data_IF_390172431062
#
_entry.id   IF_390172431062
#
_cell.length_a   1.000
_cell.length_b   1.000
_cell.length_c   1.000
_cell.angle_alpha   90.00
_cell.angle_beta   90.00
_cell.angle_gamma   90.00
#
_symmetry.space_group_name_H-M   'P 1'
#
loop_
_entity.id
_entity.type
_entity.pdbx_description
1 polymer ?
#
# COMPACT_ATOMS: atom_id res chain seq x y z
N UNK A 1 -13.52 -13.51 10.75
CA UNK A 1 -12.70 -12.36 12.26
C UNK A 1 -12.92 -11.11 11.55
N UNK A 2 -12.92 -10.35 13.03
CA UNK A 2 -12.74 -8.67 12.30
C UNK A 2 -11.56 -8.68 10.82
N UNK A 3 -10.81 -8.85 10.84
CA UNK A 3 -9.56 -8.80 9.30
C UNK A 3 -10.67 -9.39 7.71
N UNK A 4 -11.06 -10.07 8.10
CA UNK A 4 -12.20 -10.98 7.38
C UNK A 4 -13.54 -9.81 7.04
N UNK A 5 -13.95 -9.25 7.73
CA UNK A 5 -14.66 -7.89 7.53
C UNK A 5 -14.47 -6.80 7.06
N UNK A 6 -13.19 -6.61 7.34
CA UNK A 6 -12.21 -5.12 7.01
C UNK A 6 -12.15 -5.07 6.23
N UNK A 7 -11.26 -6.33 4.76
CA UNK A 7 -11.21 -6.75 3.62
C UNK A 7 -12.21 -6.54 2.86
N UNK A 8 -13.59 -7.23 3.28
CA UNK A 8 -14.64 -6.93 2.50
C UNK A 8 -14.92 -6.09 2.40
N UNK A 9 -15.35 -4.76 3.71
CA UNK A 9 -15.50 -3.13 2.96
C UNK A 9 -14.84 -2.65 2.43
N UNK A 10 -13.38 -2.80 2.22
CA UNK A 10 -12.04 -2.31 1.34
C UNK A 10 -12.89 -3.13 0.06
N UNK A 11 -13.00 -4.28 -0.65
CA UNK A 11 -13.53 -4.97 -1.68
C UNK A 11 -14.97 -4.03 -2.25
N UNK A 12 -15.72 -4.15 -1.41
CA UNK A 12 -16.93 -3.51 -1.40
C UNK A 12 -17.13 -1.59 -2.10
N UNK A 13 -15.76 -0.67 -1.42
CA UNK A 13 -15.96 0.47 -1.97
C UNK A 13 -15.00 0.27 -2.98
N UNK A 14 -13.66 -0.29 -3.55
CA UNK A 14 -13.11 -0.83 -4.70
C UNK A 14 -14.57 -1.27 -6.03
N UNK A 15 -15.21 -1.92 -5.23
CA UNK A 15 -16.50 -2.14 -6.48
C UNK A 15 -17.04 -1.28 -6.72
N UNK A 16 -17.38 -0.38 -5.74
CA UNK A 16 -18.47 0.47 -6.21
C UNK A 16 -17.86 1.92 -7.09
N UNK A 17 -16.46 1.77 -6.58
CA UNK A 17 -15.67 3.22 -7.61
C UNK A 17 -15.14 2.82 -9.05
N UNK A 18 -15.57 1.04 -9.40
CA UNK A 18 -15.36 1.10 -10.84
C UNK A 18 -16.30 0.72 -11.10
N UNK A 19 -17.66 0.43 -10.58
CA UNK A 19 -19.15 0.34 -11.13
C UNK A 19 -20.07 1.09 -10.07
N UNK A 20 -20.57 2.05 -11.36
CA UNK A 20 -21.45 2.35 -10.61
C UNK A 20 -22.60 2.57 -9.63
N UNK A 21 -23.09 1.07 -9.83
CA UNK A 21 -24.25 0.47 -9.13
C UNK A 21 -24.11 -0.97 -9.32
N UNK A 22 -24.12 -1.70 -7.68
CA UNK A 22 -24.28 -3.07 -8.19
C UNK A 22 -25.24 -3.66 -6.53
N UNK A 23 -25.65 -4.65 -7.03
CA UNK A 23 -27.10 -5.33 -6.20
C UNK A 23 -26.22 -5.78 -4.94
N UNK A 24 -26.66 -5.55 -3.91
CA UNK A 24 -26.64 -6.56 -2.71
C UNK A 24 -26.66 -7.74 -2.91
N UNK A 25 -27.04 -8.41 -3.55
CA UNK A 25 -27.22 -9.74 -3.84
C UNK A 25 -26.01 -10.22 -4.58
N UNK A 26 -25.63 -9.38 -5.85
CA UNK A 26 -23.97 -9.41 -6.64
C UNK A 26 -23.27 -9.78 -5.23
N UNK A 27 -22.75 -8.71 -4.76
CA UNK A 27 -22.55 -8.35 -3.14
C UNK A 27 -22.01 -10.00 -2.29
N UNK A 28 -23.39 -10.35 -2.16
CA UNK A 28 -23.72 -11.38 -1.19
C UNK A 28 -23.27 -12.57 -1.85
N UNK A 29 -23.31 -12.62 -3.16
CA UNK A 29 -23.23 -13.90 -3.64
C UNK A 29 -20.73 -13.49 -3.88
N UNK A 30 -20.21 -12.55 -4.34
CA UNK A 30 -19.49 -12.40 -4.38
C UNK A 30 -18.30 -12.79 -3.19
N UNK A 31 -18.84 -12.43 -2.35
CA UNK A 31 -18.62 -12.75 -0.49
C UNK A 31 -18.88 -13.38 -0.22
N UNK A 32 -19.93 -14.62 -0.31
CA UNK A 32 -20.00 -15.86 0.10
C UNK A 32 -20.68 -15.30 1.44
N UNK A 33 -21.42 -14.31 1.79
CA UNK A 33 -22.51 -14.08 2.59
C UNK A 33 -24.02 -13.70 2.45
N UNK A 34 -24.57 -13.47 3.69
CA UNK A 34 -25.57 -13.05 3.13
C UNK A 34 -25.75 -11.67 2.95
N UNK A 35 -27.33 -11.28 1.85
CA UNK A 35 -27.58 -9.68 1.78
C UNK A 35 -27.37 -9.24 3.18
N UNK A 36 -28.07 -9.23 4.27
CA UNK A 36 -28.02 -9.03 5.39
C UNK A 36 -26.65 -8.29 5.96
N UNK A 37 -26.04 -9.30 5.54
CA UNK A 37 -24.21 -9.35 5.94
C UNK A 37 -24.01 -7.63 4.99
N UNK A 38 -24.41 -8.04 3.92
CA UNK A 38 -24.08 -6.83 2.93
C UNK A 38 -24.74 -5.64 3.40
N UNK A 39 -25.76 -5.47 3.95
CA UNK A 39 -26.41 -4.28 4.11
C UNK A 39 -25.57 -3.77 5.32
N UNK A 40 -25.28 -4.68 6.60
CA UNK A 40 -24.69 -4.36 7.87
C UNK A 40 -23.46 -3.76 7.42
N UNK A 41 -22.76 -4.08 6.49
CA UNK A 41 -21.38 -3.89 6.03
C UNK A 41 -21.62 -2.29 5.36
N UNK A 42 -22.66 -1.81 4.15
CA UNK A 42 -23.17 -0.73 4.14
C UNK A 42 -23.45 0.51 5.54
N UNK A 43 -24.20 0.03 5.99
CA UNK A 43 -24.11 0.97 7.71
C UNK A 43 -23.07 1.09 8.09
N UNK A 44 -21.79 0.48 8.19
CA UNK A 44 -20.65 0.42 8.68
C UNK A 44 -19.63 1.60 8.07
N UNK A 45 -20.23 1.42 6.50
CA UNK A 45 -19.45 2.33 5.43
C UNK A 45 -20.10 3.72 5.90
N UNK A 46 -21.02 3.73 5.76
CA UNK A 46 -21.87 5.00 5.81
C UNK A 46 -21.74 5.54 7.22
N UNK A 47 -21.62 4.76 8.18
CA UNK A 47 -21.36 5.46 9.76
C UNK A 47 -19.79 5.90 9.80
N UNK A 48 -18.98 5.25 9.08
CA UNK A 48 -17.86 6.12 8.68
C UNK A 48 -17.27 7.26 7.59
N UNK A 49 -18.95 7.86 7.43
CA UNK A 49 -18.49 8.84 6.77
C UNK A 49 -18.19 8.42 4.70
N UNK A 50 -18.34 7.08 4.89
CA UNK A 50 -18.13 7.43 3.07
C UNK A 50 -19.92 7.32 2.84
N UNK A 51 -19.72 7.96 1.34
CA UNK A 51 -21.05 8.27 0.95
C UNK A 51 -21.71 7.41 0.21
N UNK A 52 -22.29 6.45 0.54
CA UNK A 52 -22.40 4.85 -0.46
C UNK A 52 -23.94 5.48 0.26
N UNK A 53 -25.12 4.92 -0.62
CA UNK A 53 -26.08 4.73 -0.60
C UNK A 53 -26.95 3.86 -1.32
N UNK A 54 -28.33 3.69 -1.09
CA UNK A 54 -29.29 2.64 -1.65
C UNK A 54 -30.38 2.99 -2.65
N UNK A 55 -30.54 2.36 -3.52
CA UNK A 55 -31.76 2.70 -4.65
C UNK A 55 -32.37 1.57 -4.70
N UNK A 56 -33.53 1.78 -4.33
CA UNK A 56 -34.68 0.47 -4.43
C UNK A 56 -35.27 0.40 -6.03
N UNK A 57 -35.26 -0.61 -6.55
CA UNK A 57 -36.50 -0.73 -7.89
C UNK A 57 -35.42 -1.21 -8.79
N UNK A 58 -36.12 -1.47 -9.81
CA UNK A 58 -35.49 -2.01 -11.21
C UNK A 58 -34.48 -0.93 -11.48
N UNK A 59 -33.57 -1.84 -11.80
CA UNK A 59 -31.68 -0.85 -11.45
C UNK A 59 -31.17 -0.36 -10.27
N UNK A 60 -32.19 -0.62 -9.56
CA UNK A 60 -31.64 0.01 -7.94
C UNK A 60 -29.98 -0.86 -7.45
N UNK A 61 -29.74 -0.46 -6.32
CA UNK A 61 -28.39 -1.20 -6.14
C UNK A 61 -27.98 -0.12 -4.97
N UNK A 62 -26.44 -0.84 -4.37
CA UNK A 62 -25.36 0.08 -3.42
C UNK A 62 -24.65 1.18 -4.71
N UNK A 63 -24.68 2.11 -4.52
CA UNK A 63 -23.75 2.92 -5.34
C UNK A 63 -23.06 3.87 -4.59
N UNK A 64 -21.69 4.28 -4.77
CA UNK A 64 -20.96 5.17 -4.10
C UNK A 64 -21.54 6.82 -4.91
N UNK A 65 -21.29 8.15 -4.28
CA UNK A 65 -21.66 9.38 -5.01
C UNK A 65 -20.60 9.42 -5.68
N UNK A 66 -20.70 9.61 -7.12
CA UNK A 66 -20.24 10.25 -8.19
C UNK A 66 -19.45 11.12 -7.64
N UNK A 67 -17.96 11.17 -7.95
CA UNK A 67 -16.83 12.23 -7.11
C UNK A 67 -16.42 12.24 -6.15
N UNK A 68 -17.18 11.06 -5.02
CA UNK A 68 -16.33 10.73 -4.35
C UNK A 68 -14.64 10.21 -3.94
N UNK A 69 -14.04 11.58 -3.66
CA UNK A 69 -12.50 11.64 -3.42
C UNK A 69 -12.81 11.03 -2.11
N UNK A 70 -12.02 9.86 -2.14
CA UNK A 70 -11.35 9.30 -1.04
C UNK A 70 -10.45 10.82 0.06
N UNK A 71 -11.30 11.17 0.78
CA UNK A 71 -10.37 12.55 1.02
C UNK A 71 -8.99 12.03 1.64
N UNK A 72 -8.03 12.41 1.41
CA UNK A 72 -6.71 12.69 1.88
C UNK A 72 -6.39 12.44 2.75
N UNK A 73 -7.32 12.92 3.92
CA UNK A 73 -7.67 12.92 5.33
C UNK A 73 -7.84 12.30 6.23
N UNK A 74 -8.37 11.02 5.50
CA UNK A 74 -8.62 9.40 6.19
C UNK A 74 -7.28 8.98 6.94
N UNK A 75 -6.40 9.08 5.59
CA UNK A 75 -5.08 8.45 5.59
C UNK A 75 -4.04 9.64 6.28
N UNK A 76 -3.35 9.37 7.72
CA UNK A 76 -2.31 10.83 7.87
C UNK A 76 -0.84 10.55 7.36
N UNK A 77 -0.12 11.83 6.92
CA UNK A 77 0.60 11.76 6.03
C UNK A 77 1.68 10.74 6.90
N UNK A 78 2.02 10.72 7.98
CA UNK A 78 2.56 9.61 8.60
C UNK A 78 2.11 8.04 7.74
N UNK A 79 0.91 7.63 8.17
CA UNK A 79 0.40 6.38 7.35
C UNK A 79 0.79 6.41 5.84
N UNK A 80 0.51 7.74 5.08
CA UNK A 80 0.66 7.55 3.39
C UNK A 80 2.54 7.09 3.41
N UNK A 81 3.09 7.65 3.90
CA UNK A 81 4.73 7.66 4.08
C UNK A 81 4.83 6.31 4.08
N UNK A 82 4.56 5.57 5.16
CA UNK A 82 4.65 3.99 5.68
C UNK A 82 4.27 3.65 4.36
N UNK A 83 3.01 3.40 4.19
CA UNK A 83 2.70 2.51 2.90
C UNK A 83 2.92 3.16 1.44
N UNK A 84 3.55 3.82 0.93
CA UNK A 84 4.88 4.38 0.17
C UNK A 84 5.25 2.70 0.29
N UNK A 85 6.26 3.46 1.04
CA UNK A 85 7.65 3.00 1.79
C UNK A 85 7.44 1.26 1.69
N UNK A 86 6.89 0.94 2.28
CA UNK A 86 6.43 -0.46 2.08
C UNK A 86 6.32 -1.11 0.47
N UNK A 87 5.51 -0.70 -0.02
CA UNK A 87 4.56 -0.49 -1.27
C UNK A 87 6.05 -0.51 -2.31
N UNK A 88 6.86 0.31 -2.29
CA UNK A 88 8.04 0.88 -2.89
C UNK A 88 9.56 -0.57 -2.57
N UNK A 89 9.05 -1.06 -1.06
CA UNK A 89 10.73 -1.98 -1.02
C UNK A 89 10.12 -3.35 -0.99
N UNK A 90 8.49 -3.62 -1.36
CA UNK A 90 8.36 -4.77 -2.17
C UNK A 90 8.29 -5.01 -3.56
N UNK A 91 7.74 -3.80 -4.16
CA UNK A 91 8.72 -4.02 -5.53
C UNK A 91 10.22 -3.97 -6.26
N UNK A 92 11.10 -4.09 -5.08
CA UNK A 92 12.32 -4.50 -5.12
C UNK A 92 12.82 -6.03 -5.17
N UNK A 93 11.84 -6.34 -4.50
CA UNK A 93 11.78 -7.35 -3.96
C UNK A 93 12.18 -9.08 -5.10
N UNK A 94 12.85 -9.54 -5.04
CA UNK A 94 13.38 -10.87 -6.28
C UNK A 94 12.14 -11.59 -5.85
N UNK A 95 11.40 -12.19 -7.00
CA UNK A 95 9.77 -13.15 -6.99
C UNK A 95 8.65 -12.29 -6.52
N UNK A 96 8.76 -11.23 -6.30
CA UNK A 96 7.05 -10.03 -6.41
C UNK A 96 6.60 -9.75 -7.46
N UNK A 97 5.34 -10.08 -7.97
CA UNK A 97 5.04 -9.97 -9.13
C UNK A 97 4.82 -7.24 -8.97
N UNK A 98 5.00 -7.66 -9.94
CA UNK A 98 5.00 -6.13 -10.06
C UNK A 98 4.17 -5.54 -10.75
N UNK A 99 2.91 -5.20 -10.01
CA UNK A 99 1.73 -5.28 -10.22
C UNK A 99 1.31 -3.58 -10.58
N UNK A 100 2.23 -2.72 -10.42
CA UNK A 100 2.40 -1.22 -10.42
C UNK A 100 1.76 -0.42 -9.47
N UNK A 101 1.16 -1.22 -7.90
CA UNK A 101 0.68 -0.57 -7.28
C UNK A 101 0.84 0.93 -6.08
N UNK A 102 1.96 0.34 -6.04
CA UNK A 102 3.18 1.28 -6.00
C UNK A 102 2.99 3.19 -6.64
N UNK A 103 3.32 2.76 -8.38
CA UNK A 103 2.90 3.68 -8.60
C UNK A 103 1.63 4.49 -8.64
N UNK A 104 0.40 3.85 -8.59
CA UNK A 104 -0.77 4.72 -8.50
C UNK A 104 -1.25 5.05 -7.09
N UNK A 105 -0.53 4.50 -6.48
CA UNK A 105 -0.69 4.74 -4.33
C UNK A 105 0.16 6.00 -4.47
N UNK A 106 1.51 6.42 -4.89
CA UNK A 106 1.98 7.57 -5.08
C UNK A 106 1.47 8.55 -5.68
N UNK A 107 0.83 8.23 -6.67
CA UNK A 107 0.00 9.40 -7.65
C UNK A 107 -1.16 9.56 -6.89
N UNK A 108 -2.30 8.69 -6.02
CA UNK A 108 -3.04 8.83 -5.42
C UNK A 108 -2.87 9.85 -4.33
N UNK A 109 -1.52 9.62 -3.39
CA UNK A 109 -1.57 10.43 -2.62
C UNK A 109 -1.02 12.38 -2.88
N UNK A 110 -0.26 12.28 -4.15
CA UNK A 110 0.13 13.33 -4.37
C UNK A 110 0.91 14.29 -3.25
N UNK A 111 1.81 13.49 -3.03
CA UNK A 111 2.61 14.48 -2.21
C UNK A 111 3.39 15.13 -2.69
N UNK A 112 2.96 16.22 -2.46
CA UNK A 112 3.74 17.31 -2.88
C UNK A 112 4.73 18.36 -1.84
N UNK A 113 4.43 17.27 -0.51
CA UNK A 113 5.46 17.98 0.48
C UNK A 113 6.63 16.73 0.10
N UNK A 114 7.80 17.32 0.04
CA UNK A 114 9.65 16.91 0.27
C UNK A 114 9.46 15.79 1.32
N UNK A 115 9.44 14.46 1.63
CA UNK A 115 10.26 13.84 2.30
C UNK A 115 11.30 13.07 1.48
N UNK A 116 12.26 13.83 1.36
CA UNK A 116 13.50 13.15 1.48
C UNK A 116 14.16 11.18 1.47
N UNK A 117 12.93 10.39 1.04
CA UNK A 117 13.50 8.89 0.98
C UNK A 117 12.99 8.65 -0.62
N UNK A 118 13.83 9.41 -1.89
CA UNK A 118 13.91 8.96 -2.92
C UNK A 118 14.84 8.15 -3.26
N UNK A 119 14.84 6.53 -2.98
CA UNK A 119 15.36 5.75 -2.96
C UNK A 119 15.60 5.21 -4.67
N UNK A 120 16.05 6.71 -5.27
CA UNK A 120 16.34 5.92 -6.88
C UNK A 120 17.86 4.79 -7.16
N UNK A 121 16.88 3.63 -7.28
CA UNK A 121 18.27 2.92 -7.51
C UNK A 121 18.64 2.71 -8.98
N UNK A 122 17.82 3.46 -10.04
CA UNK A 122 18.45 3.73 -11.22
C UNK A 122 19.78 4.24 -12.13
N UNK A 123 20.26 4.55 -10.51
CA UNK A 123 21.77 4.85 -10.60
C UNK A 123 22.69 3.45 -9.92
N UNK A 124 22.49 2.88 -9.36
CA UNK A 124 23.10 2.07 -9.22
C UNK A 124 23.58 1.09 -10.02
N UNK A 125 24.93 1.52 -10.48
CA UNK A 125 26.31 0.07 -10.99
C UNK A 125 25.69 -1.07 -10.58
N UNK A 126 26.45 -2.04 -11.40
CA UNK A 126 26.24 -3.59 -10.75
C UNK A 126 27.20 -3.59 -9.26
N UNK A 127 28.15 -2.85 -9.07
CA UNK A 127 28.89 -2.97 -8.48
C UNK A 127 28.67 -2.73 -6.52
N UNK A 128 27.54 -1.47 -6.89
CA UNK A 128 26.69 -0.61 -6.15
C UNK A 128 25.73 -2.03 -5.63
N UNK A 129 24.84 -2.49 -6.47
CA UNK A 129 24.28 -3.50 -6.53
C UNK A 129 24.30 -4.98 -5.62
N UNK A 130 25.61 -5.08 -5.76
CA UNK A 130 26.73 -6.56 -5.52
C UNK A 130 26.62 -6.44 -4.19
N UNK A 131 27.04 -4.73 -3.47
CA UNK A 131 27.66 -4.26 -2.04
C UNK A 131 25.96 -4.18 -0.88
N UNK A 132 24.85 -4.02 -1.94
CA UNK A 132 23.49 -3.66 -1.25
C UNK A 132 23.33 -5.18 -0.87
N UNK A 133 23.29 -5.94 -1.93
CA UNK A 133 23.18 -7.71 -1.42
C UNK A 133 23.41 -8.02 -0.34
N UNK A 134 24.80 -7.63 0.12
CA UNK A 134 26.08 -8.22 1.05
C UNK A 134 25.69 -7.73 2.18
N UNK A 135 25.02 -6.46 2.15
CA UNK A 135 24.72 -5.91 3.46
C UNK A 135 22.91 -6.58 3.82
N UNK A 136 22.40 -6.48 2.48
CA UNK A 136 21.09 -7.35 3.25
C UNK A 136 21.10 -8.83 3.38
N UNK A 137 22.11 -9.66 3.23
CA UNK A 137 22.22 -10.89 3.12
C UNK A 137 22.99 -11.11 4.49
N UNK A 138 23.67 -9.94 5.20
CA UNK A 138 24.54 -10.29 6.42
C UNK A 138 23.62 -9.94 7.10
N UNK A 139 22.72 -8.91 7.27
CA UNK A 139 21.24 -8.51 8.02
C UNK A 139 20.61 -9.89 8.38
N UNK A 140 20.55 -10.64 7.08
CA UNK A 140 19.07 -11.82 7.53
C UNK A 140 19.87 -12.92 7.78
N UNK A 141 21.16 -13.35 7.77
CA UNK A 141 21.72 -14.44 8.49
C UNK A 141 22.59 -14.20 9.38
N UNK A 142 22.76 -13.07 10.36
CA UNK A 142 23.25 -12.16 11.48
C UNK A 142 24.74 -12.26 11.53
N UNK A 143 25.72 -11.78 10.30
CA UNK A 143 26.86 -11.78 10.02
C UNK A 143 27.39 -10.41 10.13
N UNK A 144 28.61 -10.64 10.56
CA UNK A 144 29.12 -8.84 10.48
C UNK A 144 30.22 -8.98 9.17
N UNK A 145 30.16 -7.48 9.18
CA UNK A 145 30.70 -7.36 7.31
C UNK A 145 31.86 -6.33 7.83
N UNK A 146 32.69 -6.68 7.29
CA UNK A 146 34.14 -5.61 7.29
C UNK A 146 33.98 -4.43 6.10
N UNK A 147 34.28 -3.60 6.43
CA UNK A 147 33.95 -2.40 5.47
C UNK A 147 35.47 -1.59 5.51
N UNK A 148 36.13 -1.28 4.22
CA UNK A 148 36.78 -0.42 4.43
C UNK A 148 35.82 1.48 3.84
N UNK A 149 36.26 1.49 4.59
CA UNK A 149 35.80 3.20 4.78
C UNK A 149 36.66 4.41 4.61
N UNK A 150 36.75 5.01 3.72
CA UNK A 150 37.21 6.98 3.33
C UNK A 150 36.81 7.58 4.08
N UNK A 151 37.11 8.19 5.12
CA UNK A 151 36.92 9.29 5.61
C UNK A 151 37.11 10.59 4.99
N UNK A 152 36.46 12.28 5.22
CA UNK A 152 36.58 13.02 4.23
C UNK A 152 37.81 13.52 4.16
N UNK A 153 39.10 13.28 4.48
CA UNK A 153 40.42 13.49 4.67
C UNK A 153 40.99 12.75 3.83
N UNK A 154 40.38 11.32 2.79
CA UNK A 154 41.08 10.47 2.11
C UNK A 154 41.63 9.45 2.41
N UNK A 155 41.52 9.18 4.41
CA UNK A 155 42.05 8.28 4.99
C UNK A 155 41.35 7.07 5.17
N UNK A 156 41.63 5.86 4.36
CA UNK A 156 41.18 4.72 4.61
C UNK A 156 41.03 3.68 5.53
N UNK A 157 40.16 3.54 6.54
CA UNK A 157 40.55 2.58 7.43
C UNK A 157 39.29 1.31 7.58
N UNK A 158 39.92 0.52 8.12
CA UNK A 158 38.79 -0.87 8.07
C UNK A 158 37.70 -0.73 9.08
N UNK A 159 35.97 -0.82 9.40
CA UNK A 159 35.62 -0.99 10.52
C UNK A 159 34.67 -2.29 10.18
N UNK A 160 34.76 -3.01 11.11
CA UNK A 160 33.46 -4.35 11.32
C UNK A 160 32.48 -3.82 12.04
N UNK A 161 31.34 -4.21 11.12
CA UNK A 161 30.11 -3.33 11.43
C UNK A 161 28.95 -4.66 11.82
N UNK A 162 28.18 -4.36 12.78
CA UNK A 162 26.88 -5.22 13.00
C UNK A 162 25.93 -4.62 12.15
N UNK A 163 25.42 -5.13 11.22
CA UNK A 163 24.05 -4.53 10.45
C UNK A 163 22.74 -4.69 11.18
N UNK A 164 21.81 -3.87 11.40
CA UNK A 164 20.79 -4.19 12.39
C UNK A 164 19.56 -3.95 11.41
#
# INVERSE_FOLDING_TARGET
>A
GEIMQINRLFEIIYILLDKKTVTANELAKKFEVSSRTIYRDVEILSGAGIPIYTTKGKGGGISILDNFILDKSVISKEEQSAIITALTAMSVLPNVEKTGIADKMSLLFKSNDSSWIDVDFSDWNVEQKNFFDKIRDSIIERFTLKLKYINSNGKISERIAEPT
#
